data_IF_633542067081
#
_entry.id   IF_633542067081
#
_cell.length_a   1.000
_cell.length_b   1.000
_cell.length_c   1.000
_cell.angle_alpha   90.00
_cell.angle_beta   90.00
_cell.angle_gamma   90.00
#
_symmetry.space_group_name_H-M   'P 1'
#
loop_
_entity.id
_entity.type
_entity.pdbx_description
1 polymer ?
#
# COMPACT_ATOMS: atom_id res chain seq x y z
N UNK A 1 -16.36 -14.60 37.74
CA UNK A 1 -15.90 -12.97 37.41
C UNK A 1 -15.12 -12.99 35.90
N UNK A 2 -16.08 -12.44 35.22
CA UNK A 2 -15.35 -11.66 34.06
C UNK A 2 -14.53 -11.27 33.79
N UNK A 3 -13.29 -11.57 32.76
CA UNK A 3 -12.10 -10.40 32.65
C UNK A 3 -12.69 -10.06 31.37
N UNK A 4 -13.01 -8.78 31.08
CA UNK A 4 -13.29 -8.08 29.73
C UNK A 4 -11.91 -7.85 29.80
N UNK A 5 -11.15 -8.57 28.91
CA UNK A 5 -9.82 -8.30 27.98
C UNK A 5 -10.04 -6.87 27.14
N UNK A 6 -9.48 -5.97 26.97
CA UNK A 6 -9.52 -4.62 26.95
C UNK A 6 -8.92 -4.63 25.17
N UNK A 7 -9.31 -4.14 24.13
CA UNK A 7 -9.39 -4.18 22.68
C UNK A 7 -8.29 -3.39 22.50
N UNK A 8 -7.13 -4.47 22.40
CA UNK A 8 -5.61 -3.18 21.89
C UNK A 8 -5.90 -2.91 20.39
N UNK A 9 -5.81 -1.67 20.60
CA UNK A 9 -5.99 -1.42 19.07
C UNK A 9 -4.41 -1.04 18.92
N UNK A 10 -3.93 -2.08 18.52
CA UNK A 10 -2.79 -2.16 17.59
C UNK A 10 -3.28 -1.20 16.44
N UNK A 11 -2.33 0.05 16.48
CA UNK A 11 -2.47 0.31 15.19
C UNK A 11 -0.90 -0.17 14.14
N UNK A 12 -1.19 -0.90 13.32
CA UNK A 12 -0.30 -2.01 12.40
C UNK A 12 0.46 -1.12 11.77
N UNK A 13 1.83 -0.61 11.77
CA UNK A 13 2.45 -0.12 10.45
C UNK A 13 2.94 -0.51 9.35
N UNK A 14 2.05 -1.13 8.38
CA UNK A 14 2.49 -2.01 7.14
C UNK A 14 3.37 -1.12 6.43
N UNK A 15 4.87 -1.44 6.36
CA UNK A 15 5.79 -0.69 5.39
C UNK A 15 5.84 -1.31 4.14
N UNK A 16 5.05 -0.64 2.87
CA UNK A 16 5.37 -1.07 1.67
C UNK A 16 6.42 -0.34 1.21
N UNK A 17 7.16 -0.67 0.42
CA UNK A 17 8.16 -0.85 -0.14
C UNK A 17 7.72 -0.87 -1.78
N UNK A 18 6.70 0.05 -2.28
CA UNK A 18 6.04 0.19 -3.35
C UNK A 18 7.24 0.92 -4.64
N UNK A 19 7.36 -0.06 -5.60
CA UNK A 19 8.23 0.13 -6.70
C UNK A 19 7.11 0.59 -7.51
N UNK A 20 6.45 1.94 -7.26
CA UNK A 20 5.56 2.53 -8.78
C UNK A 20 6.55 2.42 -10.18
N UNK A 21 6.68 1.56 -10.67
CA UNK A 21 6.99 1.75 -12.19
C UNK A 21 6.13 2.89 -12.84
N UNK A 22 5.70 4.19 -12.96
CA UNK A 22 4.73 5.14 -13.39
C UNK A 22 5.61 5.39 -14.54
N UNK A 23 5.33 4.90 -15.91
CA UNK A 23 4.93 5.32 -17.30
C UNK A 23 4.31 6.13 -17.19
N UNK A 24 4.33 7.50 -17.09
CA UNK A 24 3.25 8.64 -17.09
C UNK A 24 3.06 8.89 -18.28
N UNK A 25 2.12 8.43 -19.39
CA UNK A 25 2.03 8.66 -20.63
C UNK A 25 1.17 9.94 -20.51
N UNK A 26 1.35 11.12 -19.91
CA UNK A 26 0.93 12.60 -19.97
C UNK A 26 1.67 13.97 -20.84
N UNK A 27 1.18 13.41 -21.86
CA UNK A 27 2.00 14.42 -22.52
C UNK A 27 1.33 16.09 -22.34
N UNK A 28 2.10 17.00 -21.41
CA UNK A 28 1.44 18.22 -21.22
C UNK A 28 0.27 18.18 -20.01
N UNK A 29 1.21 18.72 -19.09
CA UNK A 29 0.58 18.68 -17.91
C UNK A 29 -0.91 18.63 -17.40
N UNK A 30 -2.05 16.98 -17.33
CA UNK A 30 -3.02 17.35 -16.80
C UNK A 30 -3.03 17.12 -15.20
N UNK A 31 -4.00 17.80 -15.09
CA UNK A 31 -4.05 17.84 -13.57
C UNK A 31 -4.03 16.91 -12.57
N UNK A 32 -3.51 15.44 -13.53
CA UNK A 32 -3.55 14.70 -12.64
C UNK A 32 -2.96 13.66 -13.66
N UNK A 33 -2.12 12.42 -12.81
CA UNK A 33 -1.97 11.40 -13.27
C UNK A 33 -2.23 9.85 -13.12
N UNK A 34 -2.63 9.07 -14.20
CA UNK A 34 -2.77 7.71 -13.18
C UNK A 34 -1.51 6.79 -13.46
N UNK A 35 -1.61 6.05 -13.17
CA UNK A 35 -0.28 4.38 -12.96
C UNK A 35 -0.61 3.16 -12.42
N UNK A 36 -0.23 2.00 -12.73
CA UNK A 36 -0.52 0.50 -11.92
C UNK A 36 0.95 1.22 -10.87
N UNK A 37 0.43 -0.14 -10.22
CA UNK A 37 1.49 -0.22 -9.24
C UNK A 37 1.52 -1.60 -8.72
N UNK A 38 2.64 -2.37 -8.95
CA UNK A 38 4.33 -3.41 -8.31
C UNK A 38 4.32 -3.71 -8.04
N UNK A 39 4.22 -4.87 -6.65
CA UNK A 39 5.38 -4.82 -6.02
C UNK A 39 5.01 -5.93 -4.91
N UNK A 40 6.37 -6.68 -4.29
CA UNK A 40 6.01 -7.25 -3.25
C UNK A 40 5.56 -6.79 -1.90
N UNK A 41 4.72 -7.29 -1.31
CA UNK A 41 4.44 -7.33 0.04
C UNK A 41 4.55 -8.17 1.62
N UNK A 42 4.86 -7.42 2.38
CA UNK A 42 6.02 -7.95 3.11
C UNK A 42 4.60 -8.06 4.03
N UNK A 43 4.10 -8.78 4.46
CA UNK A 43 2.83 -8.97 5.58
C UNK A 43 3.35 -8.99 6.98
N UNK A 44 2.89 -8.15 8.10
CA UNK A 44 3.41 -8.51 9.59
C UNK A 44 2.87 -10.09 10.21
N UNK A 45 3.61 -10.73 11.37
CA UNK A 45 3.21 -11.89 12.14
C UNK A 45 1.78 -12.09 12.71
N UNK A 46 1.28 -10.93 12.65
CA UNK A 46 -0.08 -10.31 13.50
C UNK A 46 -1.75 -10.55 12.03
N UNK A 47 -1.22 -10.75 11.01
CA UNK A 47 -1.67 -11.20 10.00
C UNK A 47 -1.99 -12.75 9.44
N UNK A 48 -0.29 -13.24 9.33
CA UNK A 48 -0.08 -14.53 8.58
C UNK A 48 -0.02 -15.33 9.55
N UNK A 49 0.03 -15.39 11.43
CA UNK A 49 0.11 -15.62 11.95
C UNK A 49 1.59 -16.00 12.38
N UNK A 50 1.96 -16.01 13.96
CA UNK A 50 2.79 -16.23 14.73
C UNK A 50 3.75 -17.43 14.42
N UNK A 51 5.03 -17.52 14.16
CA UNK A 51 5.45 -18.06 13.27
C UNK A 51 5.51 -19.13 11.93
N UNK A 52 4.86 -18.09 10.91
CA UNK A 52 4.79 -18.01 9.45
C UNK A 52 6.50 -17.59 9.24
N UNK A 53 7.15 -18.58 8.68
CA UNK A 53 8.45 -18.17 8.17
C UNK A 53 8.27 -16.91 7.22
N UNK A 54 9.40 -15.81 6.85
CA UNK A 54 9.43 -14.73 6.55
C UNK A 54 9.41 -15.03 4.60
N UNK A 55 9.26 -16.09 3.99
CA UNK A 55 8.83 -16.68 2.95
C UNK A 55 7.44 -15.56 2.52
N UNK A 56 6.41 -15.72 3.26
CA UNK A 56 5.50 -15.01 2.76
C UNK A 56 5.17 -13.85 2.65
N UNK A 57 6.02 -13.67 1.04
CA UNK A 57 6.27 -12.54 0.35
C UNK A 57 4.92 -12.76 -0.90
N UNK A 58 4.04 -11.79 -0.79
CA UNK A 58 2.76 -11.33 -1.86
C UNK A 58 3.01 -10.28 -2.87
N UNK A 59 2.69 -11.06 -3.69
CA UNK A 59 2.48 -9.89 -4.87
C UNK A 59 1.07 -8.85 -5.09
N UNK A 60 2.04 -7.57 -4.83
CA UNK A 60 0.47 -7.13 -5.26
C UNK A 60 0.70 -5.98 -6.31
N UNK A 61 -0.35 -6.19 -6.66
CA UNK A 61 -0.71 -4.89 -7.80
C UNK A 61 -2.13 -4.24 -7.43
N UNK A 62 -1.79 -2.74 -8.46
CA UNK A 62 -2.86 -1.87 -7.91
C UNK A 62 -2.87 -1.25 -9.28
N UNK A 63 -3.46 0.66 -8.51
CA UNK A 63 -3.67 1.19 -9.49
C UNK A 63 -3.72 2.86 -8.60
N UNK A 64 -3.12 3.68 -9.13
CA UNK A 64 -2.98 4.64 -8.47
C UNK A 64 -3.63 5.69 -9.24
N UNK A 65 -3.94 6.83 -9.07
CA UNK A 65 -4.17 8.33 -9.05
C UNK A 65 -4.13 9.71 -8.09
N UNK A 66 -2.79 10.39 -9.23
CA UNK A 66 -2.64 11.97 -8.28
C UNK A 66 -3.16 12.85 -9.06
N UNK A 67 -3.63 13.67 -7.98
CA UNK A 67 -4.35 15.00 -8.30
C UNK A 67 -3.13 16.36 -7.86
N UNK A 68 -2.24 16.60 -8.82
CA UNK A 68 -1.02 17.38 -8.76
C UNK A 68 -2.34 19.21 -8.19
N UNK A 69 -1.67 19.49 -7.21
CA UNK A 69 -1.99 21.07 -6.68
C UNK A 69 -0.60 21.48 -6.92
N UNK A 70 0.20 21.12 -7.01
CA UNK A 70 1.43 22.25 -7.49
C UNK A 70 3.02 21.14 -8.93
N UNK A 71 3.64 21.34 -8.66
CA UNK A 71 5.29 20.44 -9.14
C UNK A 71 5.12 19.93 -8.08
N UNK A 72 5.29 20.68 -6.82
CA UNK A 72 5.95 19.57 -5.92
C UNK A 72 5.00 18.75 -4.75
N UNK A 73 3.39 18.56 -5.02
CA UNK A 73 2.87 18.47 -3.74
C UNK A 73 1.09 18.01 -4.95
N UNK A 74 0.89 16.66 -4.47
CA UNK A 74 -0.06 15.90 -5.05
C UNK A 74 -0.85 15.19 -4.18
N UNK A 75 -2.37 15.17 -4.19
CA UNK A 75 -2.99 14.44 -3.62
C UNK A 75 -2.86 12.92 -4.07
N UNK A 76 -2.29 11.92 -3.46
CA UNK A 76 -2.41 10.46 -4.20
C UNK A 76 -3.57 9.94 -3.25
N UNK A 77 -4.62 8.93 -4.66
CA UNK A 77 -5.20 7.69 -3.88
C UNK A 77 -4.90 6.58 -5.00
N UNK A 78 -5.21 5.75 -4.00
CA UNK A 78 -4.76 4.41 -4.39
C UNK A 78 -5.19 2.97 -4.27
N UNK A 79 -5.25 1.91 -4.93
CA UNK A 79 -6.29 0.55 -4.51
C UNK A 79 -5.01 -0.44 -5.02
N UNK A 80 -4.81 -1.35 -3.76
CA UNK A 80 -3.76 -2.31 -3.67
C UNK A 80 -4.53 -3.81 -3.57
N UNK A 81 -4.26 -4.55 -4.19
CA UNK A 81 -4.74 -6.17 -4.36
C UNK A 81 -3.90 -6.67 -3.77
N UNK A 82 -3.40 -7.66 -3.03
CA UNK A 82 -2.31 -8.62 -2.74
C UNK A 82 -2.79 -10.20 -2.69
N UNK A 83 -2.18 -10.92 -3.24
CA UNK A 83 -2.07 -12.55 -2.59
C UNK A 83 -1.02 -12.44 -1.55
N UNK A 84 -1.23 -13.21 -0.38
CA UNK A 84 -0.65 -13.58 1.28
C UNK A 84 -0.60 -15.14 0.81
N UNK A 85 1.06 -15.61 1.18
CA UNK A 85 0.79 -16.90 1.37
C UNK A 85 0.57 -16.79 2.90
N UNK A 86 -0.27 -17.69 3.40
CA UNK A 86 -0.93 -18.10 4.76
C UNK A 86 -0.26 -19.52 5.69
N UNK A 87 -0.35 -19.63 6.65
CA UNK A 87 -0.18 -20.97 7.36
C UNK A 87 -1.48 -22.24 6.75
N UNK A 88 -1.03 -23.03 6.01
CA UNK A 88 -2.39 -23.22 5.99
C UNK A 88 -3.45 -24.52 6.60
N UNK A 89 -2.67 -24.33 8.07
CA UNK A 89 -3.38 -25.48 8.70
C UNK A 89 -3.79 -24.32 9.88
N UNK A 90 -3.55 -22.82 10.16
CA UNK A 90 -4.59 -21.95 11.00
C UNK A 90 -5.34 -21.22 10.20
N UNK A 91 -5.33 -20.64 9.39
CA UNK A 91 -5.84 -19.52 8.22
C UNK A 91 -6.00 -20.02 6.80
N UNK A 92 -4.97 -20.25 6.38
CA UNK A 92 -5.19 -20.63 4.88
C UNK A 92 -4.78 -19.47 4.32
N UNK A 93 -4.83 -19.22 2.67
CA UNK A 93 -4.19 -18.37 2.02
C UNK A 93 -5.46 -17.00 2.38
N UNK A 94 -4.22 -15.84 2.85
CA UNK A 94 -5.22 -14.78 2.61
C UNK A 94 -4.87 -13.38 1.32
N UNK A 95 -6.69 -13.18 1.05
CA UNK A 95 -6.07 -11.96 0.28
C UNK A 95 -6.60 -10.61 0.82
N UNK A 96 -5.55 -9.26 0.65
CA UNK A 96 -5.83 -8.37 1.18
C UNK A 96 -6.16 -7.54 -0.05
N UNK A 97 -6.78 -6.47 0.18
CA UNK A 97 -7.67 -5.27 -0.55
C UNK A 97 -7.63 -4.05 0.32
N UNK A 98 -7.02 -3.16 -0.11
CA UNK A 98 -6.43 -1.51 0.21
C UNK A 98 -6.56 -0.63 -0.65
N UNK A 99 -7.63 0.41 -0.30
CA UNK A 99 -7.72 1.68 -0.52
C UNK A 99 -7.09 2.91 0.43
N UNK A 100 -6.34 3.65 -0.44
CA UNK A 100 -5.63 4.84 0.33
C UNK A 100 -5.76 6.41 -0.04
N UNK A 101 -5.87 7.31 0.95
CA UNK A 101 -5.66 8.38 0.23
C UNK A 101 -4.74 9.37 0.93
N UNK A 102 -4.19 10.13 0.84
CA UNK A 102 -2.75 10.89 1.22
C UNK A 102 -2.08 11.80 0.39
N UNK A 103 -1.30 13.05 1.02
CA UNK A 103 -0.36 13.75 0.35
C UNK A 103 0.52 13.32 -0.28
N UNK A 104 1.37 13.35 -1.29
CA UNK A 104 2.13 13.12 -1.93
C UNK A 104 3.28 14.32 -2.20
N UNK A 105 3.96 14.31 -1.79
CA UNK A 105 5.29 15.38 -2.09
C UNK A 105 6.28 15.00 -2.83
N UNK A 106 6.69 15.95 -3.89
CA UNK A 106 7.86 15.74 -5.35
C UNK A 106 9.24 16.32 -4.90
N UNK A 107 10.28 15.89 -5.08
CA UNK A 107 11.16 16.25 -5.19
C UNK A 107 12.42 16.03 -6.59
N UNK A 108 12.00 17.06 -7.65
CA UNK A 108 12.84 17.44 -8.53
C UNK A 108 13.87 16.96 -8.80
N UNK A 109 14.48 16.42 -9.77
CA UNK A 109 16.36 16.13 -10.06
C UNK A 109 16.43 17.14 -10.74
N UNK A 110 17.83 17.38 -11.24
CA UNK A 110 18.03 18.44 -11.95
C UNK A 110 18.31 18.28 -13.64
N UNK A 111 17.41 17.07 -14.13
CA UNK A 111 17.38 16.38 -15.45
C UNK A 111 16.07 16.90 -15.28
N UNK A 112 14.94 17.12 -14.44
CA UNK A 112 13.52 17.39 -15.05
C UNK A 112 12.90 16.06 -15.11
N UNK A 113 13.35 14.93 -15.61
CA UNK A 113 12.86 13.83 -16.19
C UNK A 113 12.78 12.38 -15.12
N UNK A 114 13.06 12.93 -13.90
CA UNK A 114 13.41 12.31 -12.51
C UNK A 114 13.05 12.94 -11.96
N UNK A 115 12.21 12.64 -10.59
CA UNK A 115 11.62 13.13 -9.52
C UNK A 115 11.48 11.75 -8.08
N UNK A 116 12.22 12.58 -7.14
CA UNK A 116 12.18 11.31 -5.81
C UNK A 116 10.62 12.23 -5.47
N UNK A 117 9.61 10.96 -4.59
CA UNK A 117 9.00 11.27 -4.23
C UNK A 117 8.78 10.50 -2.81
N UNK A 118 7.92 11.25 -1.39
CA UNK A 118 7.47 10.60 -0.44
C UNK A 118 6.01 10.78 -0.25
N UNK A 119 5.15 10.18 0.16
CA UNK A 119 3.76 10.12 0.87
C UNK A 119 3.85 9.38 2.16
N UNK A 120 2.32 10.43 2.84
CA UNK A 120 1.93 9.35 3.95
C UNK A 120 0.31 9.38 3.74
N UNK A 121 -0.29 8.41 4.17
CA UNK A 121 -1.59 7.93 3.50
C UNK A 121 -2.57 7.21 4.59
N UNK A 122 -4.09 7.71 4.71
CA UNK A 122 -4.62 7.08 5.42
C UNK A 122 -5.54 6.30 4.38
N UNK A 123 -5.79 5.10 5.12
CA UNK A 123 -6.87 3.97 4.46
C UNK A 123 -7.57 2.99 4.96
N UNK A 124 -7.68 2.17 4.05
CA UNK A 124 -8.84 0.88 4.72
C UNK A 124 -8.30 -0.57 3.90
N UNK A 125 -8.12 -1.35 4.98
CA UNK A 125 -7.64 -2.41 4.49
C UNK A 125 -8.84 -3.67 4.83
N UNK A 126 -9.29 -4.76 3.67
CA UNK A 126 -10.30 -6.21 3.89
C UNK A 126 -8.75 -7.04 3.68
N UNK A 127 -8.87 -7.29 4.54
CA UNK A 127 -8.64 -9.47 4.43
C UNK A 127 -9.57 -10.12 4.38
N UNK A 128 -9.59 -11.41 3.40
CA UNK A 128 -10.25 -12.62 3.35
C UNK A 128 -9.47 -13.33 3.13
N UNK A 129 -9.70 -14.13 4.23
CA UNK A 129 -9.17 -15.85 4.45
C UNK A 129 -9.74 -16.69 3.87
N UNK A 130 -9.46 -17.76 3.18
CA UNK A 130 -9.97 -18.92 3.00
C UNK A 130 -10.39 -19.65 3.74
N UNK A 131 -9.56 -19.92 5.30
CA UNK A 131 -10.55 -20.66 6.71
C UNK A 131 -10.33 -19.20 7.70
N UNK A 132 -11.60 -18.73 7.23
CA UNK A 132 -11.73 -17.47 8.69
C UNK A 132 -12.90 -16.42 8.25
N UNK A 133 -12.73 -15.53 9.58
CA UNK A 133 -14.04 -14.55 9.12
C UNK A 133 -12.69 -13.24 8.15
N UNK A 134 -13.54 -12.36 7.50
CA UNK A 134 -12.71 -11.58 6.98
C UNK A 134 -12.64 -10.42 7.78
N UNK A 135 -11.63 -10.21 8.12
CA UNK A 135 -11.29 -8.91 8.65
C UNK A 135 -11.04 -7.53 8.02
N UNK A 136 -11.50 -6.19 8.53
CA UNK A 136 -11.15 -5.09 7.96
C UNK A 136 -10.75 -3.90 9.02
N UNK A 137 -10.10 -3.26 8.78
CA UNK A 137 -9.27 -2.10 9.46
C UNK A 137 -8.89 -1.20 8.90
N UNK A 138 -8.96 0.23 9.09
CA UNK A 138 -8.17 1.64 8.96
C UNK A 138 -6.66 1.10 8.87
N UNK A 139 -5.73 1.68 7.86
CA UNK A 139 -4.37 1.83 8.10
C UNK A 139 -3.90 3.50 7.96
N UNK A 140 -2.42 3.19 8.07
CA UNK A 140 -1.78 4.64 7.74
C UNK A 140 -0.44 3.92 7.02
N UNK A 141 -0.38 4.28 6.13
CA UNK A 141 0.83 3.94 5.06
C UNK A 141 1.66 5.38 5.14
N UNK A 142 2.74 4.80 5.05
CA UNK A 142 3.62 5.90 4.74
C UNK A 142 5.00 5.16 3.39
N UNK A 143 5.14 5.70 2.03
CA UNK A 143 5.39 5.33 0.67
C UNK A 143 6.84 6.60 0.46
N UNK A 144 8.20 5.90 -0.15
CA UNK A 144 9.01 6.75 -1.05
C UNK A 144 9.03 5.73 -2.26
N UNK A 145 9.62 6.22 -3.61
CA UNK A 145 9.65 6.31 -4.41
C UNK A 145 10.74 7.36 -5.50
N UNK A 146 10.45 6.80 -6.75
CA UNK A 146 10.71 7.45 -8.13
C UNK A 146 10.14 7.53 -9.03
N UNK A 147 9.21 8.68 -10.17
CA UNK A 147 8.41 8.61 -11.12
C UNK A 147 9.73 9.31 -12.34
N UNK A 148 9.60 8.74 -13.55
CA UNK A 148 9.66 9.00 -14.60
C UNK A 148 8.54 9.66 -15.45
N UNK A 149 9.16 11.16 -15.76
CA UNK A 149 8.41 11.78 -16.66
C UNK A 149 8.66 11.26 -18.03
N UNK A 150 7.67 11.61 -18.88
CA UNK A 150 8.27 11.55 -20.30
C UNK A 150 8.28 12.26 -21.04
#
# INVERSE_FOLDING_TARGET
MRNHSRPRRALLFAAFAVFALSQSATAGHPKGDIGVLGGLVFSDEDVVGHGAEADDQGLGIGLMVNHFLSSHWAINVDGIYTSLGGQPEQFGDATQMALRVGPRVFVPTVEDRLSFYGDVALGYAKFSFDAGEDISRPILSVAAGQRFQA
#
